data_IF_232105352059
#
_entry.id   IF_232105352059
#
_cell.length_a   1.000
_cell.length_b   1.000
_cell.length_c   1.000
_cell.angle_alpha   90.00
_cell.angle_beta   90.00
_cell.angle_gamma   90.00
#
_symmetry.space_group_name_H-M   'P 1'
#
loop_
_entity.id
_entity.type
_entity.pdbx_description
1 polymer ?
#
# COMPACT_ATOMS: atom_id res chain seq x y z
N UNK A 1 -10.14 -8.94 -8.93
CA UNK A 1 -9.21 -7.98 -9.35
C UNK A 1 -8.83 -8.82 -10.04
N UNK A 2 -8.54 -7.50 -11.42
CA UNK A 2 -7.72 -7.87 -12.17
C UNK A 2 -6.45 -8.00 -12.27
N UNK A 3 -5.44 -8.38 -13.55
CA UNK A 3 -4.10 -8.32 -13.46
C UNK A 3 -3.44 -7.55 -13.07
N UNK A 4 -4.26 -6.20 -13.70
CA UNK A 4 -3.14 -5.00 -13.26
C UNK A 4 -3.09 -4.21 -11.78
N UNK A 5 -4.73 -4.71 -10.84
CA UNK A 5 -4.60 -4.33 -9.91
C UNK A 5 -3.77 -5.17 -9.18
N UNK A 6 -3.25 -6.68 -8.75
CA UNK A 6 -2.72 -7.61 -8.78
C UNK A 6 -0.79 -6.56 -8.98
N UNK A 7 -0.58 -6.54 -10.00
CA UNK A 7 0.29 -6.16 -10.37
C UNK A 7 0.89 -4.52 -9.55
N UNK A 8 0.08 -3.82 -9.35
CA UNK A 8 0.23 -2.68 -8.59
C UNK A 8 0.26 -2.99 -6.88
N UNK A 9 -0.09 -4.16 -6.42
CA UNK A 9 -0.01 -4.48 -5.35
C UNK A 9 1.35 -4.90 -4.69
N UNK A 10 1.98 -5.66 -6.04
CA UNK A 10 3.10 -6.07 -5.58
C UNK A 10 3.99 -5.50 -5.56
N UNK A 11 3.82 -4.44 -6.80
CA UNK A 11 4.89 -3.30 -6.46
C UNK A 11 4.83 -2.25 -5.67
N UNK A 12 3.54 -2.07 -4.49
CA UNK A 12 3.49 -1.89 -3.52
C UNK A 12 4.45 -2.18 -2.16
N UNK A 13 4.14 -3.94 -2.58
CA UNK A 13 4.72 -4.89 -1.46
C UNK A 13 6.59 -4.73 -1.56
N UNK A 14 6.79 -4.01 -2.66
CA UNK A 14 8.00 -3.77 -2.35
C UNK A 14 8.79 -2.46 -1.93
N UNK A 15 7.47 -1.97 -2.15
CA UNK A 15 7.89 -0.47 -1.67
C UNK A 15 7.70 -0.56 -0.28
N UNK A 16 6.77 -1.33 0.46
CA UNK A 16 6.43 -1.10 2.24
C UNK A 16 7.82 -1.19 3.01
N UNK A 17 8.33 -2.62 2.63
CA UNK A 17 9.62 -2.70 3.63
C UNK A 17 10.92 -1.50 3.52
N UNK A 18 10.85 -0.60 2.48
CA UNK A 18 11.90 0.21 2.21
C UNK A 18 11.64 1.20 2.95
N UNK A 19 9.94 1.57 2.77
CA UNK A 19 9.43 2.55 3.99
C UNK A 19 9.31 2.45 5.27
N UNK A 20 8.99 1.42 5.54
CA UNK A 20 9.56 1.35 7.08
C UNK A 20 10.25 0.65 7.79
N UNK A 21 11.75 0.40 6.84
CA UNK A 21 12.80 0.50 7.16
C UNK A 21 13.64 1.72 7.53
N UNK A 22 13.05 2.88 6.56
CA UNK A 22 13.79 4.47 6.86
C UNK A 22 12.53 5.20 7.91
N UNK A 23 11.37 4.29 8.24
CA UNK A 23 11.08 5.21 9.27
C UNK A 23 11.94 4.66 10.57
N UNK A 24 11.71 3.39 10.69
CA UNK A 24 12.29 2.58 11.75
C UNK A 24 13.97 3.24 12.51
N UNK A 25 14.34 3.73 11.11
CA UNK A 25 15.80 4.52 11.42
C UNK A 25 15.87 5.83 11.12
N UNK A 26 14.73 6.64 11.59
CA UNK A 26 13.76 7.94 11.40
C UNK A 26 14.89 8.77 10.19
N UNK A 27 15.07 7.66 9.09
CA UNK A 27 15.59 8.49 7.75
C UNK A 27 14.48 8.81 7.09
N UNK A 28 13.77 9.82 7.52
CA UNK A 28 12.37 10.54 6.55
C UNK A 28 12.49 10.95 5.58
N UNK A 29 14.29 11.10 4.82
CA UNK A 29 14.59 11.95 3.83
C UNK A 29 14.29 10.43 2.92
N UNK A 30 14.82 9.32 2.96
CA UNK A 30 14.67 8.14 2.13
C UNK A 30 13.31 7.75 2.48
N UNK A 31 12.47 7.54 2.98
CA UNK A 31 10.65 7.40 3.07
C UNK A 31 10.27 8.00 1.85
N UNK A 32 10.64 9.70 1.98
CA UNK A 32 9.93 10.56 0.94
C UNK A 32 10.15 9.97 -0.18
N UNK A 33 11.58 10.15 -0.44
CA UNK A 33 12.59 9.74 -1.83
C UNK A 33 11.84 8.30 -2.74
N UNK A 34 11.41 7.75 -1.48
CA UNK A 34 10.93 6.11 -2.19
C UNK A 34 9.41 6.23 -2.48
N UNK A 35 8.63 6.86 -1.94
CA UNK A 35 7.38 7.48 -2.06
C UNK A 35 7.09 8.31 -3.40
N UNK A 36 8.33 9.14 -3.50
CA UNK A 36 7.86 10.14 -4.51
C UNK A 36 8.51 9.51 -5.96
N UNK A 37 8.84 8.47 -5.82
CA UNK A 37 9.62 7.84 -6.72
C UNK A 37 8.06 7.28 -7.23
N UNK A 38 7.65 5.88 -6.37
CA UNK A 38 6.76 5.41 -6.48
C UNK A 38 5.40 6.46 -7.33
N UNK A 39 5.83 7.09 -6.74
CA UNK A 39 3.84 7.67 -6.45
C UNK A 39 3.42 7.92 -8.62
N UNK A 40 4.57 8.69 -9.07
CA UNK A 40 4.73 9.45 -10.20
C UNK A 40 4.94 8.44 -11.63
N UNK A 41 5.25 6.86 -11.15
CA UNK A 41 6.03 6.11 -12.44
C UNK A 41 4.49 5.28 -12.27
N UNK A 42 4.61 4.08 -11.10
CA UNK A 42 4.02 2.90 -11.03
C UNK A 42 2.29 3.58 -10.36
N UNK A 43 2.16 4.60 -9.75
CA UNK A 43 0.33 4.56 -9.21
C UNK A 43 0.08 5.51 -10.12
N UNK A 44 0.50 6.93 -11.07
CA UNK A 44 0.34 7.89 -11.72
C UNK A 44 0.47 6.77 -12.84
N UNK A 45 1.28 7.18 -13.84
CA UNK A 45 2.00 6.68 -15.62
C UNK A 45 1.21 5.39 -15.56
N UNK A 46 1.24 4.47 -14.56
CA UNK A 46 1.01 3.31 -15.07
C UNK A 46 -0.37 2.53 -14.75
N UNK A 47 -0.81 2.82 -13.58
CA UNK A 47 -1.93 2.17 -13.17
C UNK A 47 -2.82 3.23 -13.34
N UNK A 48 -2.98 4.28 -12.67
CA UNK A 48 -4.33 5.33 -13.03
C UNK A 48 -4.28 5.67 -14.26
N UNK A 49 -3.35 5.76 -14.93
CA UNK A 49 -3.71 6.24 -16.03
C UNK A 49 -4.50 5.25 -17.07
N UNK A 50 -3.88 3.66 -16.82
CA UNK A 50 -4.72 2.36 -17.67
C UNK A 50 -6.52 2.13 -16.67
N UNK A 51 -6.23 2.77 -15.50
CA UNK A 51 -7.76 2.62 -15.05
C UNK A 51 -8.49 3.87 -14.77
N UNK A 52 -7.89 5.09 -15.52
CA UNK A 52 -8.72 5.90 -15.67
C UNK A 52 -10.18 5.84 -16.80
N UNK A 53 -9.87 5.30 -17.97
CA UNK A 53 -10.94 4.93 -18.30
C UNK A 53 -11.79 3.81 -17.83
N UNK A 54 -11.70 2.92 -16.64
CA UNK A 54 -12.64 2.05 -16.07
C UNK A 54 -13.08 3.12 -15.48
N UNK A 55 -12.85 3.82 -14.77
CA UNK A 55 -13.18 4.61 -13.88
C UNK A 55 -14.32 5.76 -14.11
N UNK A 56 -13.73 6.46 -15.73
CA UNK A 56 -14.78 7.33 -15.91
C UNK A 56 -16.25 6.59 -16.85
N UNK A 57 -15.77 5.49 -17.74
CA UNK A 57 -16.58 5.24 -18.28
C UNK A 57 -17.16 3.87 -18.60
N UNK A 58 -16.96 2.87 -17.32
CA UNK A 58 -18.04 1.91 -17.19
C UNK A 58 -18.95 2.24 -15.60
N UNK A 59 -20.02 1.49 -15.84
CA UNK A 59 -21.35 1.84 -15.32
C UNK A 59 -21.07 1.70 -13.46
N UNK A 60 -21.54 2.52 -13.10
CA UNK A 60 -21.26 2.91 -11.60
C UNK A 60 -21.36 1.39 -10.40
N UNK A 61 -22.03 0.41 -11.08
CA UNK A 61 -22.07 -0.75 -10.36
C UNK A 61 -21.47 -1.57 -10.85
N UNK A 62 -20.41 -1.41 -12.29
CA UNK A 62 -19.62 -2.75 -12.61
C UNK A 62 -18.47 -2.94 -11.51
N UNK A 63 -18.17 -4.84 -11.89
CA UNK A 63 -17.55 -5.10 -11.12
C UNK A 63 -16.08 -4.41 -11.23
N UNK A 64 -15.75 -4.32 -12.39
CA UNK A 64 -14.59 -3.97 -12.82
C UNK A 64 -14.12 -2.36 -12.31
N UNK A 65 -14.80 -1.46 -12.26
CA UNK A 65 -15.07 -0.10 -10.93
C UNK A 65 -14.38 -0.40 -9.86
N UNK A 66 -15.59 -1.20 -9.61
CA UNK A 66 -16.06 -1.80 -7.76
C UNK A 66 -14.20 -2.24 -7.37
N UNK A 67 -13.52 -2.98 -8.05
CA UNK A 67 -12.32 -3.49 -8.06
C UNK A 67 -11.24 -2.47 -8.02
N UNK A 68 -11.41 -1.60 -8.99
CA UNK A 68 -10.13 -0.75 -9.20
C UNK A 68 -10.60 0.48 -8.07
N UNK A 69 -11.56 0.65 -7.35
CA UNK A 69 -11.55 1.82 -6.17
C UNK A 69 -11.28 0.53 -5.15
N UNK A 70 -11.41 -0.14 -4.44
CA UNK A 70 -11.21 -1.13 -3.43
C UNK A 70 -9.14 -1.50 -3.67
N UNK A 71 -8.66 -1.12 -4.88
CA UNK A 71 -7.49 -1.51 -4.92
C UNK A 71 -6.79 -0.40 -4.52
N UNK A 72 -7.02 0.93 -4.81
CA UNK A 72 -6.89 2.41 -4.98
C UNK A 72 -7.12 2.68 -3.34
N UNK A 73 -8.39 1.97 -2.16
CA UNK A 73 -8.73 2.42 -1.09
C UNK A 73 -7.27 1.81 -0.47
N UNK A 74 -6.94 0.16 -0.66
CA UNK A 74 -5.68 -0.53 0.23
C UNK A 74 -4.61 0.07 -0.20
N UNK A 75 -4.07 0.70 -1.34
CA UNK A 75 -3.07 1.61 -1.44
C UNK A 75 -2.51 2.58 -0.41
N UNK A 76 -3.56 3.34 -0.26
CA UNK A 76 -3.48 4.96 0.21
C UNK A 76 -3.83 4.22 1.92
N UNK A 77 -4.70 3.19 2.09
CA UNK A 77 -4.58 2.45 3.61
C UNK A 77 -3.07 2.46 3.81
N UNK A 78 -2.48 1.69 3.19
CA UNK A 78 -1.07 0.96 3.34
C UNK A 78 -0.24 1.73 3.75
N UNK A 79 -0.07 2.81 2.61
CA UNK A 79 0.85 4.14 2.79
C UNK A 79 0.62 4.80 3.91
N UNK A 80 -0.54 4.91 4.73
CA UNK A 80 -0.77 5.66 5.62
C UNK A 80 -0.06 4.67 7.13
N UNK A 81 -0.70 3.59 6.84
CA UNK A 81 -0.27 2.70 8.13
C UNK A 81 1.12 2.63 8.20
N UNK A 82 1.99 3.05 6.89
CA UNK A 82 3.36 2.98 6.93
C UNK A 82 4.12 4.01 7.33
N UNK A 83 3.48 5.18 6.97
CA UNK A 83 3.63 6.72 7.29
C UNK A 83 3.42 7.06 9.56
N UNK A 84 2.25 5.89 9.82
CA UNK A 84 2.14 6.50 10.88
C UNK A 84 2.35 4.77 11.88
N UNK A 85 3.82 4.83 12.33
CA UNK A 85 4.06 3.43 13.08
C UNK A 85 2.74 3.02 13.92
N UNK A 86 2.49 1.62 13.47
CA UNK A 86 1.45 1.29 13.95
C UNK A 86 1.94 0.76 15.39
N UNK A 87 1.28 0.92 16.57
CA UNK A 87 1.89 0.24 17.73
C UNK A 87 1.28 -1.21 18.18
N UNK A 88 1.38 -1.39 17.04
CA UNK A 88 0.53 -3.27 16.69
C UNK A 88 1.74 -4.04 16.79
N UNK A 89 3.34 -3.82 16.34
CA UNK A 89 4.29 -4.51 16.42
C UNK A 89 4.62 -4.97 17.92
N UNK A 90 4.18 -4.44 18.87
CA UNK A 90 4.35 -4.68 19.66
C UNK A 90 3.63 -5.39 20.88
N UNK A 91 3.06 -5.76 20.09
CA UNK A 91 1.69 -6.98 20.75
C UNK A 91 2.28 -8.19 20.49
N UNK A 92 2.48 -8.73 19.36
CA UNK A 92 2.57 -9.76 18.75
C UNK A 92 3.84 -10.32 18.97
N UNK A 93 4.89 -9.80 19.93
CA UNK A 93 5.76 -10.68 20.73
C UNK A 93 5.33 -11.30 22.33
N UNK A 94 4.31 -10.55 22.78
CA UNK A 94 4.68 -10.89 24.48
C UNK A 94 3.42 -12.12 24.87
N UNK A 95 3.27 -13.01 24.01
CA UNK A 95 2.65 -14.17 24.27
C UNK A 95 3.29 -15.57 24.04
N UNK A 96 4.59 -14.94 24.70
CA UNK A 96 5.55 -16.70 24.69
C UNK A 96 5.90 -16.93 26.38
N UNK A 97 5.45 -17.28 27.52
CA UNK A 97 6.30 -17.40 28.44
C UNK A 97 5.33 -17.00 29.93
N UNK A 98 4.48 -18.24 30.16
CA UNK A 98 3.80 -18.36 31.71
C UNK A 98 3.58 -19.87 31.52
N UNK A 99 4.97 -20.72 32.64
CA UNK A 99 4.39 -21.95 32.52
C UNK A 99 3.92 -21.84 34.30
N UNK A 100 2.51 -22.04 34.26
CA UNK A 100 1.66 -21.86 35.24
C UNK A 100 1.93 -23.20 36.15
N UNK A 101 2.46 -22.79 37.66
CA UNK A 101 2.36 -23.93 38.88
C UNK A 101 1.83 -25.19 38.70
#
# INVERSE_FOLDING_TARGET
>A
MTGLDRWIFDAFAKLDPDVRAAFDKCEFHIAYQRITQFVPVELSAIYHDTVKDRLYTSPANSTRGRSTQTTLYRLVKGLRQDALPDDRVHRRRGMGGHPAP
#
